data_IF_921885319130
#
_entry.id   IF_921885319130
#
_cell.length_a   1.000
_cell.length_b   1.000
_cell.length_c   1.000
_cell.angle_alpha   90.00
_cell.angle_beta   90.00
_cell.angle_gamma   90.00
#
_symmetry.space_group_name_H-M   'P 1'
#
loop_
_entity.id
_entity.type
_entity.pdbx_description
1 polymer ?
#
# COMPACT_ATOMS: atom_id res chain seq x y z
N UNK A 1 -12.73 26.46 1.54
CA UNK A 1 -12.17 24.64 2.75
C UNK A 1 -11.72 24.03 1.29
N UNK A 2 -10.19 23.84 2.54
CA UNK A 2 -9.16 23.32 0.97
C UNK A 2 -8.84 22.00 1.96
N UNK A 3 -9.21 20.59 0.94
CA UNK A 3 -8.81 19.23 1.85
C UNK A 3 -6.93 19.37 1.15
N UNK A 4 -6.23 19.17 2.17
CA UNK A 4 -4.77 18.58 2.19
C UNK A 4 -4.91 17.11 1.78
N UNK A 5 -4.09 16.12 0.81
CA UNK A 5 -3.87 15.24 0.71
C UNK A 5 -2.61 14.83 0.32
N UNK A 6 -1.94 13.80 1.26
CA UNK A 6 -0.53 12.84 0.84
C UNK A 6 -0.83 11.71 0.13
N UNK A 7 -0.01 11.46 -1.08
CA UNK A 7 0.25 10.30 -1.32
C UNK A 7 1.25 9.80 -0.89
N UNK A 8 1.35 8.40 -0.44
CA UNK A 8 2.41 7.85 0.46
C UNK A 8 2.42 6.64 -0.33
N UNK A 9 3.59 6.31 -1.18
CA UNK A 9 4.08 5.98 -2.24
C UNK A 9 5.52 4.72 -1.42
N UNK A 10 4.97 3.43 -1.08
CA UNK A 10 6.33 2.55 -0.44
C UNK A 10 5.99 1.27 -1.20
N UNK A 11 6.66 0.21 -1.69
CA UNK A 11 6.81 -1.08 -1.55
C UNK A 11 5.92 -2.07 -0.57
N UNK A 12 5.08 -2.88 -0.66
CA UNK A 12 4.63 -3.83 -0.16
C UNK A 12 5.23 -5.21 -0.88
N UNK A 13 5.81 -6.02 0.24
CA UNK A 13 5.82 -7.18 0.18
C UNK A 13 4.50 -8.38 0.42
N UNK A 14 4.53 -9.20 -0.40
CA UNK A 14 3.70 -10.53 -0.63
C UNK A 14 4.04 -11.01 0.87
N UNK A 15 2.77 -11.32 1.43
CA UNK A 15 2.67 -12.05 2.82
C UNK A 15 3.63 -11.35 3.86
N UNK A 16 3.49 -10.36 4.10
CA UNK A 16 4.62 -10.30 5.46
C UNK A 16 4.02 -8.44 5.83
N UNK A 17 2.10 -8.64 6.69
CA UNK A 17 1.59 -7.44 6.76
C UNK A 17 2.43 -6.77 7.92
N UNK A 18 3.20 -7.17 8.60
CA UNK A 18 3.54 -6.74 9.84
C UNK A 18 4.79 -5.76 9.32
N UNK A 19 5.52 -6.21 8.52
CA UNK A 19 6.72 -5.45 7.70
C UNK A 19 6.22 -4.52 6.75
N UNK A 20 5.14 -4.53 6.44
CA UNK A 20 4.71 -3.53 4.88
C UNK A 20 3.73 -2.38 6.14
N UNK A 21 3.04 -2.79 6.99
CA UNK A 21 2.80 -2.21 8.13
C UNK A 21 3.67 -1.18 8.49
N UNK A 22 4.72 -1.71 9.37
CA UNK A 22 6.21 -0.60 9.38
C UNK A 22 7.23 -0.08 8.80
N UNK A 23 6.66 -0.27 7.20
CA UNK A 23 7.39 0.80 5.99
C UNK A 23 6.21 2.03 5.96
N UNK A 24 4.96 1.67 6.04
CA UNK A 24 4.06 2.34 6.14
C UNK A 24 3.90 3.87 6.88
N UNK A 25 3.84 3.31 8.13
CA UNK A 25 4.29 4.14 9.21
C UNK A 25 4.55 5.31 9.57
N UNK A 26 6.06 5.34 8.89
CA UNK A 26 6.85 6.74 8.91
C UNK A 26 6.23 7.82 8.09
N UNK A 27 5.97 7.02 6.94
CA UNK A 27 5.36 8.22 5.47
C UNK A 27 3.82 8.48 5.87
N UNK A 28 3.32 7.82 6.84
CA UNK A 28 1.78 8.22 7.56
C UNK A 28 2.06 9.41 8.92
N UNK A 29 3.13 9.01 9.46
CA UNK A 29 3.37 10.19 10.26
C UNK A 29 4.14 11.36 10.25
N UNK A 30 4.63 11.07 9.24
CA UNK A 30 5.70 12.46 8.50
C UNK A 30 4.20 13.20 7.27
N UNK A 31 2.85 12.67 7.33
CA UNK A 31 2.29 13.52 6.19
C UNK A 31 0.95 14.12 6.60
N UNK A 32 1.79 15.44 6.37
CA UNK A 32 0.92 16.80 6.83
C UNK A 32 -0.21 16.89 5.92
N UNK A 33 -1.55 16.43 6.40
CA UNK A 33 -2.17 16.14 5.49
C UNK A 33 -3.96 15.41 6.04
N UNK A 34 -4.82 15.69 5.45
CA UNK A 34 -6.32 15.80 6.51
C UNK A 34 -6.73 14.00 5.43
N UNK A 35 -5.75 14.32 4.70
CA UNK A 35 -6.39 12.51 3.52
C UNK A 35 -4.89 12.11 3.15
N UNK A 36 -4.47 10.99 3.69
CA UNK A 36 -3.47 10.14 3.20
C UNK A 36 -4.11 8.70 2.43
N UNK A 37 -3.29 8.99 0.99
CA UNK A 37 -4.00 7.85 0.26
C UNK A 37 -2.37 6.75 0.68
N UNK A 38 -2.34 5.57 0.45
CA UNK A 38 -1.24 4.30 -0.03
C UNK A 38 -1.40 4.01 -1.07
N UNK A 39 -0.76 2.88 -1.82
CA UNK A 39 -1.41 1.75 -2.83
C UNK A 39 -2.10 0.88 -2.78
N UNK A 40 -2.87 0.32 -3.48
CA UNK A 40 -3.25 -0.99 -3.63
C UNK A 40 -2.57 -1.73 -2.68
N UNK A 41 -3.55 -2.64 -1.93
CA UNK A 41 -2.90 -3.50 -1.39
C UNK A 41 -1.29 -3.35 -0.19
N UNK A 42 -1.16 -2.07 0.22
CA UNK A 42 -0.34 -1.76 0.80
C UNK A 42 0.37 -2.57 2.38
N UNK A 43 -1.24 -3.41 2.80
CA UNK A 43 -0.37 -3.89 4.13
C UNK A 43 -0.12 -5.68 3.53
N UNK A 44 -0.63 -6.28 2.50
CA UNK A 44 -0.47 -7.37 2.35
C UNK A 44 0.47 -7.74 0.95
N UNK A 45 0.65 -6.94 0.19
CA UNK A 45 1.50 -7.05 -1.06
C UNK A 45 0.68 -7.69 -1.60
N UNK A 46 0.94 -8.20 -3.14
CA UNK A 46 0.75 -8.30 -4.50
C UNK A 46 1.18 -9.78 -4.93
N UNK A 47 0.41 -10.53 -5.27
CA UNK A 47 1.35 -11.49 -5.41
C UNK A 47 1.32 -11.71 -7.76
N UNK A 48 2.27 -11.29 -7.79
CA UNK A 48 3.11 -11.65 -8.92
C UNK A 48 3.11 -12.82 -9.97
N UNK A 49 3.20 -13.80 -8.70
CA UNK A 49 3.86 -15.29 -9.39
C UNK A 49 2.64 -16.00 -10.18
N UNK A 50 2.91 -15.94 -11.42
CA UNK A 50 2.10 -16.79 -12.49
C UNK A 50 1.13 -17.91 -12.13
N UNK A 51 1.61 -18.87 -10.83
CA UNK A 51 0.60 -19.08 -10.32
C UNK A 51 -0.64 -19.06 -9.75
N UNK A 52 -0.35 -17.37 -8.98
CA UNK A 52 -1.65 -16.91 -8.36
C UNK A 52 -2.45 -16.20 -9.23
N UNK A 53 -2.06 -16.00 -10.10
CA UNK A 53 -3.06 -15.38 -11.49
C UNK A 53 -4.48 -16.37 -11.56
N UNK A 54 -5.59 -15.10 -12.02
CA UNK A 54 -6.76 -16.41 -12.39
C UNK A 54 -6.33 -16.67 -13.88
N UNK A 55 -7.41 -17.99 -14.06
CA UNK A 55 -6.94 -17.66 -15.66
C UNK A 55 -7.64 -17.12 -16.93
N UNK A 56 -7.16 -17.05 -17.84
CA UNK A 56 -7.94 -15.91 -19.09
C UNK A 56 -9.38 -16.37 -18.67
N UNK A 57 -10.33 -15.25 -18.93
CA UNK A 57 -11.64 -15.65 -18.34
C UNK A 57 -12.24 -15.25 -17.41
N UNK A 58 -11.42 -15.46 -16.12
CA UNK A 58 -12.45 -14.92 -15.05
C UNK A 58 -12.68 -16.24 -14.06
#
# INVERSE_FOLDING_TARGET
>A
MNLRVSLCQTEAAWRDPIGNLRRAEPLVAAAAADLVVLPELFATGFDVAAAAAEPEGG
#
